data_IF_113499545228
#
_entry.id   IF_113499545228
#
_cell.length_a   1.000
_cell.length_b   1.000
_cell.length_c   1.000
_cell.angle_alpha   90.00
_cell.angle_beta   90.00
_cell.angle_gamma   90.00
#
_symmetry.space_group_name_H-M   'P 1'
#
loop_
_entity.id
_entity.type
_entity.pdbx_description
1 polymer ?
#
# COMPACT_ATOMS: atom_id res chain seq x y z
N UNK A 1 22.88 7.66 21.28
CA UNK A 1 21.30 7.02 21.68
C UNK A 1 20.94 6.17 19.99
N UNK A 2 20.76 7.03 19.24
CA UNK A 2 20.37 6.83 17.71
C UNK A 2 21.30 5.63 16.89
N UNK A 3 22.92 5.92 17.58
CA UNK A 3 23.62 5.01 16.54
C UNK A 3 23.60 3.97 17.67
N UNK A 4 23.46 3.59 18.98
CA UNK A 4 23.55 2.62 19.66
C UNK A 4 22.35 2.16 18.56
N UNK A 5 21.13 2.37 18.53
CA UNK A 5 19.79 2.08 18.01
C UNK A 5 20.41 1.67 16.45
N UNK A 6 20.82 2.22 15.68
CA UNK A 6 21.29 1.75 14.33
C UNK A 6 22.24 0.69 14.11
N UNK A 7 23.44 0.66 15.39
CA UNK A 7 24.40 -0.25 15.20
C UNK A 7 23.61 -1.81 15.49
N UNK A 8 22.96 -1.74 16.61
CA UNK A 8 22.17 -2.83 16.79
C UNK A 8 21.56 -3.29 16.22
N UNK A 9 20.72 -2.74 15.15
CA UNK A 9 19.24 -2.73 13.93
C UNK A 9 20.45 -3.26 12.62
N UNK A 10 21.98 -2.90 12.42
CA UNK A 10 22.64 -2.99 11.51
C UNK A 10 23.37 -4.48 11.60
N UNK A 11 23.77 -4.73 13.21
CA UNK A 11 24.11 -6.09 13.68
C UNK A 11 23.06 -7.08 13.21
N UNK A 12 21.67 -7.38 13.72
CA UNK A 12 20.93 -7.67 14.17
C UNK A 12 19.91 -8.54 12.42
N UNK A 13 20.31 -7.19 11.20
CA UNK A 13 20.00 -7.07 9.65
C UNK A 13 21.51 -8.00 8.90
N UNK A 14 22.75 -7.55 9.76
CA UNK A 14 23.98 -8.09 8.96
C UNK A 14 23.45 -9.58 7.87
N UNK A 15 22.73 -10.09 8.42
CA UNK A 15 22.39 -11.76 7.22
C UNK A 15 21.49 -10.98 6.14
N UNK A 16 21.17 -9.57 5.99
CA UNK A 16 20.07 -8.98 5.16
C UNK A 16 20.74 -7.98 4.57
N UNK A 17 21.02 -7.67 2.98
CA UNK A 17 21.00 -6.63 2.45
C UNK A 17 20.22 -5.69 2.90
N UNK A 18 20.53 -3.86 3.58
CA UNK A 18 19.76 -3.25 4.18
C UNK A 18 18.23 -2.87 2.94
N UNK A 19 18.82 -2.78 1.32
CA UNK A 19 18.06 -2.59 0.34
C UNK A 19 16.79 -3.91 0.30
N UNK A 20 16.79 -5.08 0.84
CA UNK A 20 16.26 -5.86 0.91
C UNK A 20 14.91 -5.50 2.34
N UNK A 21 15.77 -4.91 3.63
CA UNK A 21 14.22 -4.46 4.23
C UNK A 21 13.73 -3.55 3.90
N UNK A 22 14.43 -2.32 3.41
CA UNK A 22 13.31 -1.36 2.60
C UNK A 22 12.56 -2.16 2.08
N UNK A 23 12.79 -3.05 0.68
CA UNK A 23 12.15 -3.37 0.32
C UNK A 23 10.87 -4.30 0.88
N UNK A 24 10.87 -4.73 1.86
CA UNK A 24 10.23 -6.05 2.56
C UNK A 24 8.89 -4.75 3.71
N UNK A 25 10.36 -3.36 3.89
CA UNK A 25 9.10 -2.90 4.56
C UNK A 25 8.30 -1.84 3.84
N UNK A 26 8.80 -1.56 2.38
CA UNK A 26 7.80 -1.36 1.85
C UNK A 26 6.82 -2.01 0.88
N UNK A 27 6.53 -3.13 0.94
CA UNK A 27 5.46 -4.35 1.09
C UNK A 27 4.39 -4.10 2.19
N UNK A 28 4.56 -3.66 3.18
CA UNK A 28 3.95 -3.89 4.43
C UNK A 28 3.09 -2.61 4.34
N UNK A 29 1.63 -3.11 4.00
CA UNK A 29 0.36 -2.04 3.69
C UNK A 29 0.15 -0.46 4.68
N UNK A 30 1.14 -0.46 6.13
CA UNK A 30 0.69 0.77 6.71
C UNK A 30 2.31 1.61 6.54
N UNK A 31 3.29 0.81 6.30
CA UNK A 31 4.05 1.73 5.99
C UNK A 31 4.88 1.93 4.69
N UNK A 32 4.20 1.00 3.43
CA UNK A 32 4.50 1.33 2.41
C UNK A 32 5.93 2.27 1.68
N UNK A 33 5.98 2.97 0.54
CA UNK A 33 6.54 3.97 0.08
C UNK A 33 6.93 5.09 1.16
N UNK A 34 6.33 5.26 2.38
CA UNK A 34 6.64 6.18 3.39
C UNK A 34 7.42 5.60 4.29
N UNK A 35 7.23 4.61 5.06
CA UNK A 35 7.96 3.86 5.74
C UNK A 35 9.22 3.30 5.69
N UNK A 36 9.32 2.58 3.58
CA UNK A 36 10.45 2.74 3.07
C UNK A 36 11.13 3.70 3.21
N UNK A 37 11.00 4.97 2.67
CA UNK A 37 11.82 6.18 2.68
C UNK A 37 12.43 6.40 4.54
N UNK A 38 11.18 6.42 4.87
CA UNK A 38 12.02 6.66 6.79
C UNK A 38 13.08 5.54 7.09
N UNK A 39 12.86 4.06 6.74
CA UNK A 39 13.90 2.96 6.90
C UNK A 39 15.28 3.24 6.33
N UNK A 40 15.04 3.72 4.87
CA UNK A 40 16.55 3.78 3.91
C UNK A 40 17.10 5.32 4.05
N UNK A 41 16.00 6.03 4.70
CA UNK A 41 16.81 7.30 5.42
C UNK A 41 17.74 6.86 6.72
N UNK A 42 17.10 6.21 7.46
CA UNK A 42 17.83 5.51 8.55
C UNK A 42 18.49 4.81 8.20
N UNK A 43 18.84 4.12 7.28
CA UNK A 43 19.69 2.87 6.71
C UNK A 43 21.06 3.61 5.82
N UNK A 44 20.94 5.14 5.71
CA UNK A 44 21.65 5.28 4.79
C UNK A 44 21.97 5.53 3.41
N UNK A 45 20.57 4.45 2.98
CA UNK A 45 20.74 4.59 1.48
C UNK A 45 20.01 5.81 0.50
N UNK A 46 20.94 5.58 -0.76
CA UNK A 46 20.90 7.05 -1.65
C UNK A 46 19.22 7.34 -1.50
N UNK A 47 18.80 8.28 -1.65
CA UNK A 47 17.39 8.91 -1.85
C UNK A 47 16.88 8.12 -3.13
N UNK A 48 17.69 8.48 -3.72
CA UNK A 48 17.33 7.64 -5.78
C UNK A 48 16.97 5.89 -5.26
N UNK A 49 17.85 5.40 -4.98
CA UNK A 49 17.85 4.18 -4.83
C UNK A 49 16.44 3.48 -4.12
N UNK A 50 16.57 4.33 -3.03
CA UNK A 50 15.07 4.01 -1.39
C UNK A 50 13.96 4.36 -2.65
N UNK A 51 13.76 5.05 -3.05
CA UNK A 51 12.39 5.56 -4.35
C UNK A 51 12.34 4.16 -5.17
N UNK A 52 13.57 3.88 -5.45
CA UNK A 52 12.99 2.43 -6.61
C UNK A 52 12.94 1.54 -5.83
N UNK A 53 13.69 1.19 -4.77
CA UNK A 53 13.18 0.27 -4.48
C UNK A 53 11.98 -0.01 -3.70
N UNK A 54 11.52 1.16 -3.43
CA UNK A 54 9.89 1.62 -2.38
C UNK A 54 8.90 1.09 -3.90
N UNK A 55 9.24 2.04 -4.70
CA UNK A 55 8.19 1.85 -5.92
C UNK A 55 8.16 0.12 -6.46
N UNK A 56 9.35 -0.56 -6.52
CA UNK A 56 9.25 -1.50 -6.92
C UNK A 56 8.37 -2.71 -6.51
N UNK A 57 8.70 -2.41 -4.94
CA UNK A 57 8.24 -3.01 -3.68
C UNK A 57 6.68 -2.52 -3.38
N UNK A 58 6.00 -1.27 -4.18
CA UNK A 58 4.75 -1.41 -4.00
C UNK A 58 4.23 -2.36 -4.98
N UNK A 59 4.51 -2.08 -6.27
CA UNK A 59 4.40 -2.91 -7.57
C UNK A 59 3.77 -4.22 -7.69
N UNK A 60 4.90 -4.91 -6.63
CA UNK A 60 4.43 -6.29 -6.69
C UNK A 60 2.67 -6.82 -5.61
N UNK A 61 2.85 -6.06 -4.76
CA UNK A 61 1.35 -6.20 -3.83
C UNK A 61 0.49 -5.57 -4.42
N UNK A 62 0.06 -4.52 -5.35
CA UNK A 62 -0.48 -4.03 -5.81
C UNK A 62 -1.77 -5.25 -7.11
N UNK A 63 -1.15 -5.65 -7.88
CA UNK A 63 -1.85 -6.67 -8.31
C UNK A 63 -2.02 -7.73 -7.38
N UNK A 64 -1.44 -8.21 -6.53
CA UNK A 64 -1.54 -9.10 -5.75
C UNK A 64 -3.36 -9.34 -4.84
N UNK A 65 -2.92 -7.92 -4.04
CA UNK A 65 -4.27 -7.60 -2.95
C UNK A 65 -5.94 -7.38 -4.45
N UNK A 66 -5.23 -6.83 -5.76
CA UNK A 66 -6.48 -6.50 -6.69
C UNK A 66 -6.79 -7.67 -7.18
N UNK A 67 -6.32 -8.70 -7.37
CA UNK A 67 -6.25 -10.17 -7.74
C UNK A 67 -7.04 -11.22 -6.50
N UNK A 68 -6.64 -10.92 -5.45
CA UNK A 68 -6.80 -11.97 -4.01
C UNK A 68 -7.83 -10.92 -3.53
N UNK A 69 -7.85 -10.02 -2.99
CA UNK A 69 -8.91 -9.52 -1.93
C UNK A 69 -10.15 -9.67 -2.33
N UNK A 70 -10.07 -9.01 -3.91
CA UNK A 70 -11.55 -8.84 -4.56
C UNK A 70 -12.45 -10.32 -5.04
N UNK A 71 -11.68 -11.61 -4.88
CA UNK A 71 -12.73 -12.77 -4.92
C UNK A 71 -13.00 -13.07 -3.21
N UNK A 72 -11.80 -12.93 -2.46
CA UNK A 72 -11.83 -12.57 -1.33
C UNK A 72 -12.91 -11.99 -0.40
N UNK A 73 -13.82 -10.93 -0.14
CA UNK A 73 -14.08 -9.92 -0.08
C UNK A 73 -15.85 -10.12 -1.15
N UNK A 74 -15.45 -10.96 -1.95
CA UNK A 74 -17.07 -10.89 -2.58
C UNK A 74 -17.27 -12.50 -2.06
N UNK A 75 -16.95 -13.24 -1.52
CA UNK A 75 -16.95 -14.41 -0.89
C UNK A 75 -17.04 -14.55 0.32
N UNK A 76 -16.43 -13.52 1.41
CA UNK A 76 -16.62 -13.00 2.69
C UNK A 76 -18.66 -12.30 2.42
N UNK A 77 -18.93 -11.44 1.33
CA UNK A 77 -20.16 -10.91 1.50
C UNK A 77 -21.31 -12.54 1.61
N UNK A 78 -21.02 -13.26 0.95
CA UNK A 78 -22.02 -14.68 0.50
C UNK A 78 -22.23 -14.65 2.04
N UNK A 79 -20.87 -14.88 2.70
CA UNK A 79 -20.88 -15.76 3.94
C UNK A 79 -22.10 -14.56 5.45
N UNK A 80 -22.86 -14.87 6.06
CA UNK A 80 -23.47 -14.56 6.82
C UNK A 80 -22.60 -13.97 8.13
N UNK A 81 -21.67 -14.83 8.59
CA UNK A 81 -21.02 -14.53 10.02
C UNK A 81 -19.79 -13.50 9.39
N UNK A 82 -19.19 -13.13 8.20
CA UNK A 82 -18.27 -12.01 7.91
C UNK A 82 -19.11 -10.40 7.46
N UNK A 83 -20.27 -11.22 6.77
CA UNK A 83 -21.01 -9.68 6.00
C UNK A 83 -20.77 -8.58 7.16
N UNK A 84 -21.23 -8.23 8.26
CA UNK A 84 -21.18 -7.23 8.85
C UNK A 84 -19.91 -6.70 9.01
N UNK A 85 -19.10 -7.46 9.15
CA UNK A 85 -17.49 -6.79 8.85
C UNK A 85 -16.89 -6.17 7.69
N UNK A 86 -17.36 -6.96 6.56
CA UNK A 86 -17.60 -6.37 5.27
C UNK A 86 -18.23 -5.13 4.91
N UNK A 87 -19.72 -4.65 5.25
CA UNK A 87 -20.18 -3.95 5.38
C UNK A 87 -19.85 -2.57 6.05
N UNK A 88 -18.98 -2.86 7.20
CA UNK A 88 -18.07 -1.98 8.09
C UNK A 88 -16.97 -0.95 7.31
N UNK A 89 -16.25 -2.30 6.76
CA UNK A 89 -14.98 -2.17 5.56
C UNK A 89 -15.38 -1.07 4.50
N UNK A 90 -16.41 -1.31 3.56
CA UNK A 90 -16.90 -0.80 2.62
C UNK A 90 -17.94 0.27 2.70
N UNK A 91 -18.72 0.17 4.13
CA UNK A 91 -18.88 1.86 4.84
C UNK A 91 -17.84 2.92 4.77
N UNK A 92 -16.52 2.35 5.68
CA UNK A 92 -15.53 3.28 5.72
C UNK A 92 -14.94 3.58 4.72
N UNK A 93 -14.90 2.65 3.44
CA UNK A 93 -13.84 3.04 2.19
C UNK A 93 -15.02 4.12 1.61
N UNK A 94 -16.19 3.60 1.24
CA UNK A 94 -17.52 4.26 0.62
C UNK A 94 -17.24 5.60 1.27
N UNK A 95 -17.55 5.84 2.49
CA UNK A 95 -17.05 7.43 3.51
C UNK A 95 -15.77 8.31 2.57
N UNK A 96 -14.91 7.53 1.86
CA UNK A 96 -13.45 7.92 1.27
C UNK A 96 -13.48 8.11 -0.10
N UNK A 97 -14.90 7.66 -0.47
CA UNK A 97 -14.46 7.09 -2.10
C UNK A 97 -15.80 7.77 -2.80
N UNK A 98 -16.34 8.94 -2.19
CA UNK A 98 -17.41 9.48 -3.05
C UNK A 98 -16.55 10.43 -4.13
N UNK A 99 -15.29 11.18 -4.11
CA UNK A 99 -14.71 11.24 -5.26
C UNK A 99 -14.16 10.63 -6.11
N UNK A 100 -13.32 9.49 -5.49
CA UNK A 100 -13.09 8.45 -6.22
C UNK A 100 -14.01 7.55 -7.07
N UNK A 101 -15.30 7.61 -7.33
CA UNK A 101 -16.01 6.94 -7.53
C UNK A 101 -16.69 7.90 -9.04
N UNK A 102 -16.74 9.23 -8.87
CA UNK A 102 -17.06 10.24 -9.84
C UNK A 102 -16.03 9.93 -10.73
N UNK A 103 -14.78 9.51 -10.23
CA UNK A 103 -13.79 9.99 -11.65
C UNK A 103 -12.68 8.95 -11.64
N UNK A 104 -13.01 7.47 -11.26
CA UNK A 104 -12.39 6.01 -11.12
C UNK A 104 -10.75 6.41 -11.13
N UNK A 105 -10.24 6.10 -12.24
CA UNK A 105 -8.86 6.40 -12.60
C UNK A 105 -8.61 8.18 -12.05
N UNK A 106 -8.98 8.90 -12.12
CA UNK A 106 -8.44 10.28 -11.83
C UNK A 106 -8.20 10.46 -10.38
N UNK A 107 -9.93 9.80 -9.53
CA UNK A 107 -10.14 10.21 -8.42
C UNK A 107 -8.92 9.06 -7.76
N UNK A 108 -8.79 7.91 -7.93
CA UNK A 108 -7.90 6.83 -7.01
C UNK A 108 -6.54 7.31 -7.66
N UNK A 109 -6.28 7.96 -8.61
CA UNK A 109 -4.86 8.55 -8.72
C UNK A 109 -4.16 9.39 -7.80
N UNK A 110 -5.93 10.42 -7.54
CA UNK A 110 -5.73 12.08 -6.68
C UNK A 110 -5.44 11.41 -4.91
N UNK A 111 -6.62 9.77 -4.80
CA UNK A 111 -6.56 9.97 -3.49
C UNK A 111 -5.33 9.14 -2.71
N UNK A 112 -4.57 8.51 -3.99
CA UNK A 112 -3.01 7.60 -3.78
C UNK A 112 -1.67 9.23 -3.37
N UNK A 113 -2.03 10.01 -4.41
CA UNK A 113 -0.90 11.06 -4.48
C UNK A 113 -1.11 11.62 -3.14
N UNK A 114 -2.65 12.09 -2.30
CA UNK A 114 -2.66 12.75 -1.45
C UNK A 114 -2.04 12.48 -0.19
N UNK A 115 -1.15 12.86 0.66
CA UNK A 115 -0.63 12.20 1.59
C UNK A 115 -1.41 12.46 3.31
N UNK A 116 -2.22 11.40 3.11
CA UNK A 116 -3.02 11.87 4.01
C UNK A 116 -2.51 10.15 4.78
N UNK A 117 -2.79 10.27 6.22
CA UNK A 117 -2.47 9.18 6.83
C UNK A 117 -3.88 7.88 6.15
N UNK A 118 -3.66 7.10 5.98
CA UNK A 118 -4.56 6.07 5.21
C UNK A 118 -5.02 6.76 3.70
N UNK A 119 -4.45 7.28 2.91
CA UNK A 119 -4.53 7.21 1.84
C UNK A 119 -3.21 7.24 0.94
N UNK A 120 -3.07 5.52 0.54
CA UNK A 120 -1.52 4.99 0.05
C UNK A 120 -2.11 3.65 -0.63
N UNK A 121 -1.48 3.26 -1.16
CA UNK A 121 -1.32 2.28 -2.61
C UNK A 121 -2.38 1.15 -2.10
N UNK A 122 -2.17 0.51 -0.79
CA UNK A 122 -3.19 -0.49 -0.05
C UNK A 122 -4.28 0.07 0.00
N UNK A 123 -4.52 1.13 0.67
CA UNK A 123 -5.79 1.57 0.71
C UNK A 123 -6.92 1.83 -0.91
N UNK A 124 -5.98 2.50 -1.39
CA UNK A 124 -6.08 2.38 -3.16
C UNK A 124 -7.12 1.66 -3.96
N UNK A 125 -6.06 0.18 -3.81
CA UNK A 125 -5.88 -1.33 -3.78
C UNK A 125 -7.50 -1.53 -3.65
N UNK A 126 -7.64 -1.59 -2.33
CA UNK A 126 -8.92 -2.32 -1.72
C UNK A 126 -9.85 -1.19 -2.41
N UNK A 127 -9.86 0.46 -1.90
CA UNK A 127 -11.22 0.63 -2.47
C UNK A 127 -11.43 0.69 -4.50
N UNK A 128 -10.24 0.84 -5.02
CA UNK A 128 -10.83 0.12 -6.11
C UNK A 128 -11.05 -1.40 -6.50
N UNK A 129 -10.94 -2.21 -5.42
CA UNK A 129 -11.48 -3.59 -5.31
C UNK A 129 -13.16 -3.32 -5.61
N UNK A 130 -13.55 -2.43 -4.30
CA UNK A 130 -14.81 -2.59 -3.61
C UNK A 130 -15.45 -1.71 -4.53
N UNK A 131 -15.33 -0.38 -5.58
CA UNK A 131 -15.73 -0.52 -6.55
C UNK A 131 -15.88 -1.00 -7.75
N UNK A 132 -15.46 -2.42 -7.99
CA UNK A 132 -15.21 -2.78 -9.23
C UNK A 132 -14.18 -2.06 -10.31
N UNK A 133 -13.68 -1.61 -9.84
CA UNK A 133 -12.22 -0.87 -11.33
C UNK A 133 -11.68 -2.03 -11.49
N UNK A 134 -11.16 -2.08 -13.36
CA UNK A 134 -11.18 -2.83 -13.85
C UNK A 134 -9.54 -3.23 -13.11
N UNK A 135 -8.63 -4.35 -12.67
CA UNK A 135 -7.44 -4.39 -12.31
C UNK A 135 -6.47 -3.67 -12.68
N UNK A 136 -6.36 -3.42 -13.84
CA UNK A 136 -4.98 -3.01 -14.84
C UNK A 136 -5.55 -1.27 -15.07
N UNK A 137 -6.34 -0.75 -14.72
CA UNK A 137 -6.95 0.89 -14.38
C UNK A 137 -6.65 0.98 -12.81
N UNK A 138 -6.95 0.15 -12.23
CA UNK A 138 -6.34 0.35 -10.89
C UNK A 138 -5.08 0.78 -10.41
N UNK A 139 -4.53 -0.79 -10.77
CA UNK A 139 -3.26 -0.87 -10.46
C UNK A 139 -2.26 0.87 -11.39
N UNK A 140 -2.95 1.21 -12.71
CA UNK A 140 -2.13 2.20 -12.84
C UNK A 140 -2.49 3.56 -12.15
N UNK A 141 -3.58 3.54 -12.03
CA UNK A 141 -4.08 4.72 -11.62
C UNK A 141 -3.28 4.75 -10.13
N UNK A 142 -3.08 3.73 -9.27
CA UNK A 142 -2.14 3.74 -7.74
C UNK A 142 -0.84 4.06 -8.32
N UNK A 143 -0.05 3.76 -9.34
CA UNK A 143 1.08 3.76 -9.56
C UNK A 143 1.23 5.02 -9.98
N UNK A 144 0.20 5.88 -10.72
CA UNK A 144 0.21 7.07 -11.09
C UNK A 144 0.34 8.56 -9.80
N UNK A 145 -0.41 7.85 -8.94
CA UNK A 145 -0.54 8.59 -7.16
C UNK A 145 0.63 7.89 -6.41
N UNK A 146 1.55 6.75 -6.88
CA UNK A 146 2.75 6.80 -6.09
C UNK A 146 4.08 7.89 -5.90
#
# INVERSE_FOLDING_TARGET
>A
MTDSLINWFTSTLSFMPKELVVFIISMIPILELRGGLIAASLLGIGMVKAVFLCIVGNIIPIPFILFFITPIFNWMKKTKLFRPMVEKLEKKSMAKSNQIQKYEFWGLALFVGVPLPGTGAWTGALIASLLGIKTKKASLAILLGL
#
